data_IF_655787822052
#
_entry.id   IF_655787822052
#
_cell.length_a   1.000
_cell.length_b   1.000
_cell.length_c   1.000
_cell.angle_alpha   90.00
_cell.angle_beta   90.00
_cell.angle_gamma   90.00
#
_symmetry.space_group_name_H-M   'P 1'
#
loop_
_entity.id
_entity.type
_entity.pdbx_description
1 polymer ?
#
# COMPACT_ATOMS: atom_id res chain seq x y z
N UNK A 1 -1.26 -14.81 24.38
CA UNK A 1 -1.15 -13.84 23.37
C UNK A 1 -2.51 -13.37 23.03
N UNK A 2 -3.05 -12.34 22.78
CA UNK A 2 -3.84 -11.75 22.40
C UNK A 2 -4.26 -12.11 21.05
N UNK A 3 -5.41 -13.11 20.59
CA UNK A 3 -5.99 -13.29 19.38
C UNK A 3 -6.54 -11.64 18.63
N UNK A 4 -5.84 -10.96 18.28
CA UNK A 4 -6.43 -10.15 17.11
C UNK A 4 -7.24 -10.72 16.22
N UNK A 5 -8.71 -10.46 16.93
CA UNK A 5 -9.81 -10.49 15.68
C UNK A 5 -9.57 -9.21 14.66
N UNK A 6 -8.93 -9.43 13.85
CA UNK A 6 -8.41 -8.72 12.79
C UNK A 6 -9.53 -8.47 11.84
N UNK A 7 -10.66 -7.48 12.50
CA UNK A 7 -12.03 -7.44 11.66
C UNK A 7 -11.30 -6.91 10.58
N UNK A 8 -11.86 -7.15 9.46
CA UNK A 8 -11.98 -7.00 7.95
C UNK A 8 -12.10 -5.31 7.68
N UNK A 9 -11.47 -4.76 8.10
CA UNK A 9 -11.38 -3.09 7.91
C UNK A 9 -10.62 -2.87 6.98
N UNK A 10 -10.62 -2.71 5.60
CA UNK A 10 -9.64 -2.13 4.86
C UNK A 10 -9.03 -1.26 5.01
N UNK A 11 -7.94 -1.15 5.01
CA UNK A 11 -6.78 -0.21 6.05
C UNK A 11 -6.96 0.70 4.72
N UNK A 12 -6.87 2.31 5.16
CA UNK A 12 -7.03 3.23 4.03
C UNK A 12 -5.47 3.15 3.66
N UNK A 13 -5.24 3.18 2.65
CA UNK A 13 -3.80 3.13 2.01
C UNK A 13 -3.33 4.08 2.29
N UNK A 14 -3.65 5.36 2.52
CA UNK A 14 -3.24 6.77 2.20
C UNK A 14 -2.64 7.37 3.90
N UNK A 15 -3.73 6.85 5.08
CA UNK A 15 -3.60 6.49 5.83
C UNK A 15 -1.76 5.65 6.28
N UNK A 16 -1.79 4.39 6.02
CA UNK A 16 -0.86 3.93 5.69
C UNK A 16 0.26 4.01 5.13
N UNK A 17 0.33 4.76 3.91
CA UNK A 17 1.41 5.05 3.26
C UNK A 17 2.31 6.56 3.93
N UNK A 18 1.17 7.36 4.76
CA UNK A 18 1.77 8.38 5.35
C UNK A 18 2.43 8.05 6.50
N UNK A 19 2.43 7.12 7.69
CA UNK A 19 3.29 6.33 8.53
C UNK A 19 4.54 5.85 8.23
N UNK A 20 4.67 5.21 7.14
CA UNK A 20 6.22 5.02 6.66
C UNK A 20 6.66 6.13 6.52
N UNK A 21 8.37 5.84 6.66
CA UNK A 21 9.47 6.83 6.52
C UNK A 21 9.94 6.68 5.10
N UNK A 22 10.67 7.92 5.06
CA UNK A 22 10.73 7.95 3.57
C UNK A 22 11.54 6.96 3.00
N UNK A 23 12.27 5.97 2.94
CA UNK A 23 12.94 5.09 2.49
C UNK A 23 11.78 3.79 2.46
N UNK A 24 11.08 3.53 3.50
CA UNK A 24 9.72 2.93 3.12
C UNK A 24 9.02 3.25 2.25
N UNK A 25 8.88 4.67 2.15
CA UNK A 25 7.83 5.09 0.95
C UNK A 25 8.42 4.97 -0.17
N UNK A 26 9.93 5.09 -0.39
CA UNK A 26 10.41 4.46 -2.09
C UNK A 26 10.24 3.23 -1.76
N UNK A 27 10.54 2.31 -1.62
CA UNK A 27 10.46 0.79 -1.48
C UNK A 27 9.13 0.32 -2.04
N UNK A 28 8.04 0.90 -0.76
CA UNK A 28 6.61 -0.08 -1.11
C UNK A 28 6.24 0.96 -2.32
N UNK A 29 6.35 2.04 -2.49
CA UNK A 29 6.01 2.79 -4.39
C UNK A 29 7.05 1.87 -5.39
N UNK A 30 7.80 1.78 -5.02
CA UNK A 30 8.78 1.11 -6.20
C UNK A 30 8.18 -0.47 -6.26
N UNK A 31 7.82 -0.78 -5.20
CA UNK A 31 7.43 -2.48 -5.70
C UNK A 31 6.31 -2.54 -6.08
N UNK A 32 5.24 -1.58 -5.46
CA UNK A 32 3.84 -1.49 -6.29
C UNK A 32 3.93 -1.28 -7.77
N UNK A 33 5.35 -0.45 -8.24
CA UNK A 33 5.33 -0.19 -9.75
C UNK A 33 5.69 -1.60 -10.57
N UNK A 34 6.91 -2.56 -9.86
CA UNK A 34 7.21 -3.43 -10.64
C UNK A 34 6.54 -5.03 -10.23
N UNK A 35 5.05 -5.25 -9.24
CA UNK A 35 4.76 -6.24 -9.09
C UNK A 35 3.49 -6.21 -9.82
N UNK A 36 3.23 -5.00 -10.22
CA UNK A 36 2.13 -4.36 -10.40
C UNK A 36 1.51 -3.13 -11.25
N UNK A 37 2.61 -2.52 -12.25
CA UNK A 37 2.70 -2.20 -13.73
C UNK A 37 1.99 -0.83 -13.00
N UNK A 38 2.21 -0.13 -11.92
CA UNK A 38 1.72 0.99 -11.65
C UNK A 38 2.35 2.26 -12.17
N UNK A 39 1.72 3.85 -12.97
CA UNK A 39 2.55 4.64 -13.04
C UNK A 39 2.89 5.19 -12.17
N UNK A 40 4.02 6.29 -11.69
CA UNK A 40 4.54 6.63 -10.41
C UNK A 40 4.27 8.00 -10.79
N UNK A 41 4.07 8.88 -11.41
CA UNK A 41 3.00 10.37 -11.02
C UNK A 41 1.88 10.22 -10.78
N UNK A 42 0.99 8.92 -11.05
CA UNK A 42 -0.38 8.56 -10.50
C UNK A 42 -0.56 7.78 -9.56
N UNK A 43 0.70 6.63 -9.06
CA UNK A 43 0.40 6.17 -7.99
C UNK A 43 0.91 7.49 -6.68
N UNK A 44 1.61 7.95 -7.14
CA UNK A 44 2.42 9.07 -5.55
C UNK A 44 1.29 9.81 -5.28
N UNK A 45 0.40 10.38 -6.42
CA UNK A 45 -0.93 11.15 -6.13
C UNK A 45 -2.01 10.58 -5.18
N UNK A 46 -1.90 9.17 -5.80
CA UNK A 46 -3.05 8.29 -5.02
C UNK A 46 -2.54 7.48 -3.78
N UNK A 47 -1.22 7.68 -3.21
CA UNK A 47 -0.99 7.21 -2.28
C UNK A 47 -1.07 8.13 -1.16
N UNK A 48 -0.48 9.63 -1.61
CA UNK A 48 -0.98 10.44 -0.40
C UNK A 48 -2.02 10.96 -0.46
N UNK A 49 -3.32 10.60 -1.42
CA UNK A 49 -4.92 10.80 -0.83
C UNK A 49 -5.11 11.85 -1.71
N UNK A 50 -4.73 12.35 -2.66
CA UNK A 50 -4.92 13.65 -4.10
C UNK A 50 -6.14 12.87 -5.06
N UNK A 51 -6.00 11.32 -5.24
CA UNK A 51 -6.43 10.58 -5.77
C UNK A 51 -7.36 9.42 -5.09
N UNK A 52 -8.33 8.95 -6.07
CA UNK A 52 -8.45 7.40 -5.48
C UNK A 52 -8.09 6.33 -5.99
N UNK A 53 -7.60 5.18 -5.40
CA UNK A 53 -7.64 3.77 -6.17
C UNK A 53 -8.89 3.52 -6.89
N UNK A 54 -8.80 2.91 -8.05
CA UNK A 54 -9.62 1.66 -8.42
C UNK A 54 -10.27 0.68 -7.68
N UNK A 55 -11.41 0.15 -7.54
CA UNK A 55 -11.13 -1.05 -6.51
C UNK A 55 -11.01 -2.08 -6.36
N UNK A 56 -10.49 -2.36 -7.60
CA UNK A 56 -9.55 -3.49 -7.80
C UNK A 56 -7.91 -3.50 -7.26
N UNK A 57 -7.59 -2.34 -7.83
CA UNK A 57 -6.02 -1.98 -7.33
C UNK A 57 -6.35 -1.39 -5.99
N UNK A 58 -7.12 -1.04 -5.26
CA UNK A 58 -7.10 -1.00 -3.90
C UNK A 58 -7.29 -1.83 -2.72
N UNK A 59 -7.47 -3.33 -3.53
CA UNK A 59 -8.36 -4.42 -2.95
C UNK A 59 -6.77 -5.19 -3.00
N UNK A 60 -5.95 -4.86 -4.04
CA UNK A 60 -5.03 -5.73 -4.37
C UNK A 60 -4.05 -5.07 -3.60
N UNK A 61 -3.52 -3.72 -3.46
CA UNK A 61 -2.89 -3.06 -2.06
C UNK A 61 -3.13 -2.88 -1.06
N UNK A 62 -4.40 -3.25 -0.83
CA UNK A 62 -4.51 -3.93 0.62
C UNK A 62 -3.94 -4.90 1.14
N UNK A 63 -3.75 -6.16 0.10
CA UNK A 63 -3.18 -7.33 0.25
C UNK A 63 -2.18 -7.03 0.48
N UNK A 64 -1.25 -6.78 0.12
CA UNK A 64 -0.16 -6.06 0.08
C UNK A 64 0.53 -5.32 1.20
N UNK A 65 -0.61 -4.62 1.57
CA UNK A 65 -0.32 -3.85 2.57
C UNK A 65 -0.26 -5.31 4.28
N UNK A 66 -1.77 -5.92 4.32
CA UNK A 66 -1.82 -6.89 4.97
C UNK A 66 -0.86 -7.86 5.46
N UNK A 67 -0.36 -8.85 4.52
CA UNK A 67 0.55 -9.39 4.44
C UNK A 67 2.02 -8.42 4.36
N UNK A 68 2.33 -7.54 4.38
CA UNK A 68 3.50 -6.86 4.12
C UNK A 68 4.13 -7.40 3.16
N UNK A 69 3.99 -7.64 2.16
CA UNK A 69 4.68 -8.04 0.88
C UNK A 69 5.44 -7.76 0.21
N UNK A 70 5.95 -6.44 0.33
CA UNK A 70 6.94 -5.55 -0.19
C UNK A 70 7.99 -4.90 0.70
N UNK A 71 7.80 -5.46 2.36
CA UNK A 71 8.87 -5.89 3.31
C UNK A 71 9.74 -6.95 3.17
N UNK A 72 9.16 -8.00 2.26
CA UNK A 72 9.82 -9.08 1.69
C UNK A 72 10.31 -9.14 0.37
N UNK A 73 10.15 -8.20 -0.31
CA UNK A 73 10.85 -7.95 -2.01
C UNK A 73 12.58 -7.72 -1.38
N UNK A 74 13.32 -8.87 -1.43
CA UNK A 74 15.24 -8.39 -1.13
C UNK A 74 15.63 -7.40 -2.51
#
# INVERSE_FOLDING_TARGET
MQKIDVKNEAVNISDYYRLLDKNEKAKFSNYLMRAFDFKYASLNCKLNGHRKFNRRDAAVINQVIMYELWKQDK
#
